data_IF_338708370535
#
_entry.id   IF_338708370535
#
_cell.length_a   1.000
_cell.length_b   1.000
_cell.length_c   1.000
_cell.angle_alpha   90.00
_cell.angle_beta   90.00
_cell.angle_gamma   90.00
#
_symmetry.space_group_name_H-M   'P 1'
#
loop_
_entity.id
_entity.type
_entity.pdbx_description
1 polymer ?
#
# COMPACT_ATOMS: atom_id res chain seq x y z
N UNK A 1 -9.01 -3.08 23.88
CA UNK A 1 -9.26 -1.41 24.30
C UNK A 1 -8.24 -1.20 23.40
N UNK A 2 -8.67 -0.70 21.95
CA UNK A 2 -7.98 -0.07 20.78
C UNK A 2 -7.57 1.22 21.27
N UNK A 3 -6.28 1.49 21.09
CA UNK A 3 -5.89 3.32 21.44
C UNK A 3 -4.91 3.40 20.24
N UNK A 4 -5.75 4.70 19.41
CA UNK A 4 -5.04 5.62 18.72
C UNK A 4 -4.55 6.60 19.00
N UNK A 5 -3.13 6.88 18.70
CA UNK A 5 -1.85 7.77 18.70
C UNK A 5 -1.53 8.30 17.48
N UNK A 6 -1.89 9.50 16.88
CA UNK A 6 -1.45 10.45 16.48
C UNK A 6 -0.08 10.70 16.15
N UNK A 7 0.50 9.91 14.82
CA UNK A 7 2.18 10.38 15.08
C UNK A 7 2.27 11.85 13.90
N UNK A 8 1.58 12.01 12.97
CA UNK A 8 1.55 13.28 12.20
C UNK A 8 0.31 13.26 11.79
N UNK A 9 0.02 15.14 11.23
CA UNK A 9 -1.51 16.05 11.04
C UNK A 9 -2.41 14.09 10.20
N UNK A 10 -1.81 13.42 9.52
CA UNK A 10 -2.75 12.70 8.33
C UNK A 10 -2.55 11.50 8.91
N UNK A 11 -1.54 11.02 9.90
CA UNK A 11 -0.89 9.42 10.25
C UNK A 11 -1.06 9.02 12.04
N UNK A 12 -2.35 7.92 11.87
CA UNK A 12 -2.67 7.45 13.06
C UNK A 12 -2.17 5.80 12.98
N UNK A 13 -1.58 5.58 14.46
CA UNK A 13 -1.32 4.46 14.63
C UNK A 13 -2.39 3.85 15.35
N UNK A 14 -2.98 2.50 15.39
CA UNK A 14 -3.54 1.67 16.02
C UNK A 14 -3.07 0.15 16.50
N UNK A 15 -3.44 -0.28 17.54
CA UNK A 15 -3.70 -1.64 18.08
C UNK A 15 -4.69 -2.39 17.83
N UNK A 16 -4.52 -3.41 16.96
CA UNK A 16 -5.60 -4.92 16.93
C UNK A 16 -4.85 -6.36 17.50
N UNK A 17 -5.38 -6.61 18.58
CA UNK A 17 -4.71 -7.60 18.87
C UNK A 17 -3.44 -7.46 19.58
N UNK A 18 -2.48 -8.31 18.96
CA UNK A 18 -0.95 -7.93 18.48
C UNK A 18 -0.53 -7.18 17.93
N UNK A 19 -1.19 -7.31 16.53
CA UNK A 19 -0.98 -6.41 15.54
C UNK A 19 -0.88 -4.85 15.29
N UNK A 20 0.12 -4.22 15.35
CA UNK A 20 0.49 -2.70 14.70
C UNK A 20 -0.34 -2.50 13.20
N UNK A 21 -1.11 -1.21 13.42
CA UNK A 21 -1.73 -0.74 11.84
C UNK A 21 -1.36 0.88 12.38
N UNK A 22 -1.01 0.92 10.99
CA UNK A 22 -0.58 2.37 10.88
C UNK A 22 -1.45 3.12 9.67
N UNK A 23 -2.09 4.22 9.83
CA UNK A 23 -3.96 4.40 8.86
C UNK A 23 -2.99 6.16 8.45
N UNK A 24 -2.62 6.00 7.36
CA UNK A 24 -2.59 7.06 6.36
C UNK A 24 -3.57 7.65 5.89
N UNK A 25 -3.81 9.01 5.82
CA UNK A 25 -4.76 9.36 5.11
C UNK A 25 -4.19 10.65 4.55
N UNK A 26 -4.96 10.48 2.93
CA UNK A 26 -4.62 11.88 2.14
C UNK A 26 -6.02 12.27 1.53
N UNK A 27 -5.62 13.72 0.73
CA UNK A 27 -6.76 14.13 0.11
C UNK A 27 -7.58 13.26 -0.60
N UNK A 28 -6.76 12.03 -1.11
CA UNK A 28 -7.35 11.56 -2.45
C UNK A 28 -7.15 9.45 -2.13
N UNK A 29 -6.44 9.49 -1.00
CA UNK A 29 -6.09 8.52 -0.89
C UNK A 29 -6.34 7.80 0.61
N UNK A 30 -6.55 6.55 1.00
CA UNK A 30 -6.71 6.03 2.75
C UNK A 30 -5.30 4.86 1.69
N UNK A 31 -4.50 4.78 3.21
CA UNK A 31 -3.52 3.82 3.05
C UNK A 31 -3.52 3.22 4.33
N UNK A 32 -3.96 1.95 4.42
CA UNK A 32 -3.78 1.20 5.63
C UNK A 32 -2.57 0.29 6.05
N UNK A 33 -1.86 -0.06 6.50
CA UNK A 33 -0.83 -0.88 6.60
C UNK A 33 -0.15 -1.40 8.38
N UNK A 34 0.00 -2.57 7.82
CA UNK A 34 0.26 -3.55 9.26
C UNK A 34 1.35 -4.13 9.00
N UNK A 35 3.01 -3.83 9.61
CA UNK A 35 4.34 -4.41 9.33
C UNK A 35 3.99 -5.53 10.48
N UNK A 36 4.96 -6.63 9.87
CA UNK A 36 4.64 -7.97 10.24
C UNK A 36 6.21 -8.47 10.89
N UNK A 37 7.22 -8.47 10.00
CA UNK A 37 8.38 -9.03 9.57
C UNK A 37 9.31 -7.93 9.10
N UNK A 38 10.38 -7.68 9.88
CA UNK A 38 11.67 -7.41 9.90
C UNK A 38 12.30 -7.60 8.46
N UNK A 39 12.32 -9.00 8.49
CA UNK A 39 12.80 -9.77 6.79
C UNK A 39 12.62 -10.71 6.69
N UNK A 40 12.72 -11.09 5.90
CA UNK A 40 12.49 -12.59 5.23
C UNK A 40 12.60 -13.92 5.82
N UNK A 41 12.31 -14.79 6.20
CA UNK A 41 12.91 -16.40 6.43
C UNK A 41 13.75 -16.63 6.23
N UNK A 42 14.96 -16.96 6.82
CA UNK A 42 16.44 -16.67 5.85
C UNK A 42 16.11 -18.60 5.49
N UNK A 43 16.82 -18.65 4.43
CA UNK A 43 16.64 -20.24 3.91
C UNK A 43 15.45 -20.38 3.46
N UNK A 44 14.42 -20.06 3.88
CA UNK A 44 12.89 -20.74 3.04
C UNK A 44 12.18 -19.34 2.82
N UNK A 45 12.71 -18.47 1.71
CA UNK A 45 12.50 -17.00 1.20
C UNK A 45 11.50 -17.41 0.14
N UNK A 46 12.33 -18.10 -0.74
CA UNK A 46 10.88 -18.42 -1.65
C UNK A 46 9.78 -19.19 -1.33
N UNK A 47 9.70 -19.91 -0.46
CA UNK A 47 8.62 -20.64 0.38
C UNK A 47 7.83 -19.86 0.48
N UNK A 48 8.70 -18.62 1.37
CA UNK A 48 7.71 -17.55 2.71
C UNK A 48 6.91 -17.11 1.34
N UNK A 49 7.35 -16.16 -0.01
CA UNK A 49 6.80 -15.39 -0.56
C UNK A 49 5.30 -16.03 -1.76
N UNK A 50 5.88 -17.49 -2.19
CA UNK A 50 4.80 -18.15 -2.76
C UNK A 50 3.89 -18.06 -1.72
N UNK A 51 3.83 -18.77 -0.10
CA UNK A 51 3.06 -18.61 0.65
C UNK A 51 2.22 -17.32 0.75
N UNK A 52 2.64 -16.27 1.24
CA UNK A 52 2.38 -14.70 1.12
C UNK A 52 1.10 -14.25 0.04
N UNK A 53 1.82 -15.06 -1.27
CA UNK A 53 1.10 -14.92 -2.95
C UNK A 53 -0.74 -15.61 -2.73
N UNK A 54 -0.24 -16.65 -2.23
CA UNK A 54 -1.71 -17.60 -1.32
C UNK A 54 -2.69 -16.76 -0.64
N UNK A 55 -1.76 -16.13 0.26
CA UNK A 55 -2.44 -15.75 1.49
C UNK A 55 -3.39 -14.48 0.60
N UNK A 56 -2.90 -13.57 -0.52
CA UNK A 56 -3.03 -12.47 -0.84
C UNK A 56 -4.61 -13.19 -1.65
N UNK A 57 -4.44 -14.30 -2.35
CA UNK A 57 -5.54 -14.42 -3.39
C UNK A 57 -6.90 -14.87 -2.35
N UNK A 58 -6.30 -15.56 -1.35
CA UNK A 58 -7.72 -15.86 -0.30
C UNK A 58 -8.11 -14.61 0.55
N UNK A 59 -7.37 -13.63 0.38
CA UNK A 59 -8.01 -12.14 1.28
C UNK A 59 -8.92 -11.42 -0.14
N UNK A 60 -9.39 -11.80 -0.90
CA UNK A 60 -9.95 -11.90 -2.11
C UNK A 60 -10.10 -9.84 -2.70
N UNK A 61 -8.55 -9.62 -2.65
CA UNK A 61 -8.15 -8.08 -2.83
C UNK A 61 -8.67 -6.96 -1.44
N UNK A 62 -9.00 -7.36 -0.66
CA UNK A 62 -9.41 -6.59 1.11
C UNK A 62 -8.27 -6.03 1.30
N UNK A 63 -7.14 -6.92 1.33
CA UNK A 63 -5.74 -6.66 2.16
C UNK A 63 -4.50 -7.06 1.15
N UNK A 64 -3.16 -7.02 0.99
CA UNK A 64 -2.16 -7.88 0.10
C UNK A 64 -1.07 -7.54 1.17
N UNK A 65 -0.31 -8.97 1.41
CA UNK A 65 1.33 -8.76 1.74
C UNK A 65 1.82 -7.85 0.71
N UNK A 66 3.06 -7.49 1.18
CA UNK A 66 3.97 -6.70 0.78
C UNK A 66 5.45 -6.59 1.02
N UNK A 67 6.55 -6.68 -0.04
CA UNK A 67 7.87 -6.72 0.69
C UNK A 67 8.57 -5.71 0.39
N UNK A 68 8.85 -4.50 1.61
CA UNK A 68 9.22 -2.96 0.71
C UNK A 68 10.68 -3.17 0.76
N UNK A 69 10.87 -2.24 0.24
CA UNK A 69 12.83 -2.07 0.08
C UNK A 69 13.76 -2.25 1.11
N UNK A 70 13.49 -1.82 2.49
CA UNK A 70 14.24 -1.93 3.27
C UNK A 70 14.21 -3.50 4.10
N UNK A 71 13.10 -4.07 3.32
CA UNK A 71 13.24 -5.63 3.81
C UNK A 71 11.78 -6.30 4.70
N UNK A 72 10.95 -4.89 5.02
CA UNK A 72 9.74 -5.37 6.22
C UNK A 72 8.69 -6.20 5.02
N UNK A 73 8.28 -7.10 5.98
CA UNK A 73 6.87 -7.67 5.32
C UNK A 73 5.79 -6.76 5.68
N UNK A 74 5.09 -5.95 4.89
CA UNK A 74 3.65 -5.68 5.54
C UNK A 74 2.38 -6.25 4.88
N UNK A 75 1.56 -6.13 5.79
CA UNK A 75 0.42 -6.08 5.37
C UNK A 75 -0.78 -4.95 5.01
N UNK A 76 -0.97 -4.38 3.56
CA UNK A 76 -1.72 -3.43 3.38
C UNK A 76 -3.01 -2.92 2.59
N UNK A 77 -3.67 -2.22 2.93
CA UNK A 77 -4.65 -1.85 2.08
C UNK A 77 -4.73 -0.49 1.44
N UNK A 78 -4.80 -0.20 0.41
CA UNK A 78 -5.18 1.55 -0.19
C UNK A 78 -6.21 1.51 -1.03
N UNK A 79 -6.68 2.15 -0.90
CA UNK A 79 -8.01 2.89 -2.02
C UNK A 79 -8.22 4.15 -1.99
N UNK A 80 -8.80 4.63 -2.98
CA UNK A 80 -9.11 6.16 -3.09
C UNK A 80 -10.32 6.52 -1.47
N UNK A 81 -9.96 7.81 -1.27
CA UNK A 81 -10.58 8.61 0.03
C UNK A 81 -11.82 9.17 -0.85
N UNK A 82 -11.88 9.23 -1.87
CA UNK A 82 -12.73 9.95 -2.81
C UNK A 82 -14.49 8.94 -2.92
N UNK A 83 -15.70 9.67 -2.06
CA UNK A 83 -16.56 8.94 -1.75
C UNK A 83 -16.28 7.99 -0.71
N UNK A 84 -15.34 8.04 0.03
CA UNK A 84 -15.59 6.75 1.16
C UNK A 84 -16.48 7.61 2.74
N UNK A 85 -16.98 6.42 2.97
CA UNK A 85 -17.71 6.98 3.73
C UNK A 85 -17.22 6.20 5.19
N UNK A 86 -17.65 6.52 6.23
CA UNK A 86 -16.88 5.85 7.59
C UNK A 86 -17.19 4.63 7.93
N UNK A 87 -17.97 3.90 7.54
CA UNK A 87 -18.29 2.43 7.39
C UNK A 87 -17.44 2.13 6.68
N UNK A 88 -16.77 2.27 5.47
CA UNK A 88 -16.34 1.89 4.64
C UNK A 88 -14.59 2.32 5.11
N UNK A 89 -14.37 3.22 5.57
CA UNK A 89 -13.28 3.32 6.41
C UNK A 89 -13.21 2.42 7.52
N UNK A 90 -13.85 2.40 8.01
CA UNK A 90 -13.81 1.20 9.49
C UNK A 90 -13.71 -0.58 9.06
N UNK A 91 -14.44 -0.78 7.75
CA UNK A 91 -14.59 -2.17 7.18
C UNK A 91 -12.90 -2.58 6.73
N UNK A 92 -12.39 -1.30 6.08
CA UNK A 92 -10.63 -1.44 5.92
C UNK A 92 -9.79 -1.80 6.54
N UNK A 93 -10.02 -0.68 7.48
CA UNK A 93 -9.48 -0.74 9.09
C UNK A 93 -9.35 -2.07 9.73
N UNK A 94 -10.68 -2.33 10.21
CA UNK A 94 -10.69 -3.46 10.84
C UNK A 94 -10.37 -4.89 9.97
N UNK A 95 -10.33 -4.69 8.87
CA UNK A 95 -9.54 -5.72 8.06
C UNK A 95 -8.47 -5.98 7.71
N UNK A 96 -7.63 -5.06 7.93
CA UNK A 96 -6.15 -5.46 7.79
C UNK A 96 -5.68 -5.79 9.50
N UNK A 97 -6.29 -5.17 10.44
CA UNK A 97 -6.13 -5.35 11.56
C UNK A 97 -5.99 -6.95 11.74
N UNK A 98 -7.63 -7.37 11.93
CA UNK A 98 -7.86 -8.75 11.93
C UNK A 98 -7.16 -9.90 11.18
N UNK A 99 -6.51 -9.36 9.96
CA UNK A 99 -5.88 -10.05 8.82
C UNK A 99 -4.36 -10.29 9.21
N UNK A 100 -4.13 -8.97 9.79
CA UNK A 100 -2.50 -9.19 10.48
C UNK A 100 -2.33 -10.13 11.79
N UNK A 101 -3.45 -10.08 12.81
CA UNK A 101 -3.51 -10.68 14.03
C UNK A 101 -3.98 -12.08 13.51
N UNK A 102 -4.43 -12.77 12.34
CA UNK A 102 -4.52 -13.69 12.33
C UNK A 102 -3.14 -14.43 11.54
N UNK A 103 -2.45 -13.86 10.78
CA UNK A 103 -1.30 -14.30 10.01
C UNK A 103 -0.33 -13.70 10.53
N UNK A 104 -0.04 -13.20 11.71
CA UNK A 104 1.49 -13.16 12.25
C UNK A 104 2.03 -14.56 12.87
N UNK A 105 0.93 -14.66 13.70
CA UNK A 105 1.27 -16.07 14.71
C UNK A 105 1.26 -17.40 13.65
N UNK A 106 0.16 -17.25 12.31
CA UNK A 106 0.26 -18.04 11.89
C UNK A 106 1.70 -18.14 10.96
N UNK A 107 2.32 -17.04 10.38
CA UNK A 107 2.97 -17.23 9.53
C UNK A 107 4.40 -17.19 10.60
N UNK A 108 4.29 -16.90 11.57
CA UNK A 108 5.84 -17.13 12.75
C UNK A 108 6.33 -18.77 13.21
N UNK A 109 4.92 -19.06 13.33
CA UNK A 109 4.56 -20.25 13.61
C UNK A 109 5.50 -21.35 12.62
N UNK A 110 5.15 -20.82 11.00
CA UNK A 110 4.92 -22.10 9.67
C UNK A 110 6.46 -21.68 9.25
N UNK A 111 6.85 -20.49 9.55
CA UNK A 111 8.58 -20.16 8.97
C UNK A 111 9.50 -19.97 9.94
N UNK A 112 9.35 -19.09 11.17
CA UNK A 112 9.73 -18.67 12.88
C UNK A 112 10.22 -19.36 13.23
N UNK A 113 9.47 -20.40 13.94
CA UNK A 113 9.53 -20.82 15.12
C UNK A 113 10.93 -21.77 15.09
N UNK A 114 11.09 -22.62 13.59
CA UNK A 114 12.74 -22.91 13.39
C UNK A 114 13.84 -22.20 14.00
N UNK A 115 13.91 -21.24 13.97
CA UNK A 115 14.99 -19.85 14.78
C UNK A 115 14.22 -19.70 15.84
N UNK A 116 14.58 -20.63 17.02
CA UNK A 116 14.55 -20.23 18.36
C UNK A 116 14.33 -19.28 18.99
N UNK A 117 13.42 -18.78 19.48
CA UNK A 117 13.23 -18.04 20.76
C UNK A 117 13.58 -16.53 21.05
N UNK A 118 12.51 -15.32 20.75
CA UNK A 118 13.10 -14.73 22.14
C UNK A 118 12.96 -13.11 21.78
N UNK A 119 13.53 -12.34 20.66
CA UNK A 119 12.73 -10.95 19.93
C UNK A 119 12.47 -10.52 18.60
N UNK A 120 11.46 -11.65 18.46
CA UNK A 120 10.29 -11.23 16.73
C UNK A 120 9.39 -10.60 17.38
N UNK A 121 8.95 -10.07 18.62
CA UNK A 121 7.55 -8.88 18.54
C UNK A 121 8.56 -7.46 18.75
N UNK A 122 8.02 -6.92 18.18
CA UNK A 122 7.90 -5.30 17.36
C UNK A 122 8.20 -4.85 19.06
N UNK A 123 9.37 -4.32 19.27
CA UNK A 123 9.16 -3.06 20.85
C UNK A 123 8.29 -2.20 20.44
N UNK A 124 7.58 -2.07 21.46
CA UNK A 124 6.06 -0.78 20.97
C UNK A 124 6.61 0.60 21.31
N UNK A 125 8.42 0.84 21.13
CA UNK A 125 8.49 1.95 21.50
C UNK A 125 9.52 3.15 20.38
N UNK A 126 9.95 2.29 18.84
CA UNK A 126 10.90 3.43 18.53
C UNK A 126 10.60 3.62 17.12
N UNK A 127 9.13 3.43 16.83
CA UNK A 127 9.05 3.53 14.97
C UNK A 127 8.52 5.28 14.99
N UNK A 128 9.68 5.93 15.25
CA UNK A 128 9.61 6.95 14.39
C UNK A 128 10.06 7.26 13.01
N UNK A 129 9.47 7.30 11.74
CA UNK A 129 10.00 7.28 10.47
C UNK A 129 10.74 8.75 10.29
N UNK A 130 11.95 8.61 11.25
CA UNK A 130 13.03 9.25 10.38
C UNK A 130 13.37 9.71 8.90
N UNK A 131 13.25 10.91 8.81
CA UNK A 131 13.77 11.58 7.62
C UNK A 131 12.43 12.11 6.88
N UNK A 132 11.58 13.63 6.84
CA UNK A 132 11.79 14.15 5.69
C UNK A 132 13.56 14.13 4.35
N UNK A 133 13.20 14.28 3.24
CA UNK A 133 14.48 14.90 2.91
C UNK A 133 14.09 14.41 1.80
N UNK A 134 13.61 14.75 0.02
CA UNK A 134 13.06 15.79 -0.74
C UNK A 134 12.11 15.55 -1.65
N UNK A 135 11.09 16.72 -1.53
CA UNK A 135 10.66 16.38 -2.87
C UNK A 135 11.13 17.07 -4.10
N UNK A 136 11.73 16.30 -4.93
CA UNK A 136 12.56 16.36 -6.10
C UNK A 136 11.45 17.32 -6.94
N UNK A 137 11.56 18.75 -7.21
CA UNK A 137 10.92 19.65 -8.04
C UNK A 137 11.32 19.13 -9.81
N UNK A 138 9.85 18.54 -9.94
CA UNK A 138 9.81 17.98 -11.65
C UNK A 138 9.62 19.53 -12.07
N UNK A 139 11.18 19.76 -13.19
CA UNK A 139 11.21 20.86 -14.16
C UNK A 139 10.30 21.09 -14.71
N UNK A 140 9.51 22.38 -14.72
CA UNK A 140 8.46 22.64 -15.28
C UNK A 140 8.25 22.67 -16.93
N UNK A 141 8.09 21.89 -17.92
CA UNK A 141 7.92 21.70 -19.11
C UNK A 141 7.67 23.04 -19.91
N UNK A 142 8.70 23.91 -20.46
CA UNK A 142 7.89 25.27 -21.69
C UNK A 142 7.34 24.44 -22.39
N UNK A 143 5.91 25.51 -22.98
CA UNK A 143 5.37 24.78 -23.51
C UNK A 143 5.19 25.89 -24.82
N UNK A 144 6.08 25.85 -25.53
CA UNK A 144 6.34 26.34 -26.68
C UNK A 144 5.37 26.81 -27.62
N UNK A 145 5.27 28.03 -28.03
CA UNK A 145 4.01 28.47 -29.28
C UNK A 145 4.82 29.34 -29.90
N UNK A 146 5.14 28.39 -31.03
CA UNK A 146 5.49 28.75 -32.46
C UNK A 146 5.40 27.53 -33.59
N UNK A 147 4.38 27.68 -34.56
CA UNK A 147 4.74 27.68 -35.97
C UNK A 147 3.57 27.73 -36.98
N UNK A 148 2.95 28.93 -37.63
CA UNK A 148 2.89 29.72 -38.71
C UNK A 148 2.34 28.74 -39.67
N UNK A 149 1.02 29.20 -40.28
CA UNK A 149 0.12 28.88 -41.85
C UNK A 149 0.92 28.44 -42.84
N UNK A 150 0.19 27.87 -43.84
CA UNK A 150 0.76 27.58 -44.37
C UNK A 150 -0.80 27.07 -46.12
N UNK A 151 -1.38 27.81 -46.55
CA UNK A 151 -2.34 26.76 -47.56
C UNK A 151 -1.88 26.53 -48.97
N UNK A 152 -2.57 25.32 -49.27
CA UNK A 152 -3.02 25.55 -50.37
C UNK A 152 -4.28 24.23 -50.53
N UNK A 153 -5.38 24.82 -51.61
CA UNK A 153 -6.53 24.38 -52.38
C UNK A 153 -6.66 23.25 -53.26
N UNK A 154 -7.44 22.73 -53.15
CA UNK A 154 -7.75 21.43 -54.27
C UNK A 154 -9.03 21.32 -53.85
N UNK A 155 -10.40 21.11 -54.39
CA UNK A 155 -11.52 20.72 -54.12
C UNK A 155 -11.35 19.43 -55.56
N UNK A 156 -12.13 18.39 -54.81
CA UNK A 156 -12.96 17.63 -56.16
C UNK A 156 -13.98 17.43 -55.84
N UNK A 157 -15.69 17.75 -56.47
CA UNK A 157 -17.10 16.95 -55.75
C UNK A 157 -16.81 15.95 -56.41
N UNK A 158 -18.01 14.51 -56.25
CA UNK A 158 -18.24 13.53 -56.02
C UNK A 158 -18.83 12.64 -57.32
N UNK A 159 -18.75 11.66 -57.40
CA UNK A 159 -19.99 10.86 -57.99
C UNK A 159 -21.08 10.07 -57.23
N UNK A 160 -22.29 10.40 -57.37
CA UNK A 160 -23.37 10.02 -56.77
C UNK A 160 -22.85 8.10 -57.14
N UNK A 161 -23.61 7.04 -56.79
CA UNK A 161 -23.98 6.26 -57.19
C UNK A 161 -25.83 5.71 -56.53
N UNK A 162 -26.81 5.91 -57.26
CA UNK A 162 -28.16 4.86 -57.21
C UNK A 162 -27.87 3.92 -57.96
N UNK A 163 -27.88 2.11 -57.09
CA UNK A 163 -28.51 1.40 -57.99
C UNK A 163 -29.52 0.51 -56.66
#
# INVERSE_FOLDING_TARGET
MDRAVRVDDAVYHLRWGSAEVVVGLSQNALAVSAPMFKELPSGKEALFCLRLLQLNDTMGGVASFAIQADGWVVLQAGRSAKGMDLHEFKVVVRSVGKFADLYDDQLFDEFYDSQLSGQHRLPTDDYLPEGEEALGTAPAVPVDSALTEGSREGGSEPPKSDA
#
